data_IF_255345608220
#
_entry.id   IF_255345608220
#
_cell.length_a   1.000
_cell.length_b   1.000
_cell.length_c   1.000
_cell.angle_alpha   90.00
_cell.angle_beta   90.00
_cell.angle_gamma   90.00
#
_symmetry.space_group_name_H-M   'P 1'
#
loop_
_entity.id
_entity.type
_entity.pdbx_description
1 polymer ?
#
# COMPACT_ATOMS: atom_id res chain seq x y z
N UNK A 1 20.77 -7.85 -1.35
CA UNK A 1 21.34 -6.54 -1.00
C UNK A 1 22.52 -6.82 -0.62
N UNK A 2 23.44 -6.25 -0.83
CA UNK A 2 24.59 -5.84 -0.03
C UNK A 2 24.07 -4.77 1.20
N UNK A 3 24.11 -4.91 3.00
CA UNK A 3 23.43 -4.45 3.84
C UNK A 3 24.25 -2.88 3.29
N UNK A 4 25.48 -2.61 2.94
CA UNK A 4 25.41 -0.66 2.94
C UNK A 4 24.41 0.12 1.81
N UNK A 5 24.03 -0.86 1.05
CA UNK A 5 23.04 -0.28 0.04
C UNK A 5 21.44 0.03 0.39
N UNK A 6 21.08 -0.48 1.65
CA UNK A 6 19.68 -0.67 1.87
C UNK A 6 19.17 0.86 1.81
N UNK A 7 19.86 1.63 2.20
CA UNK A 7 19.79 3.11 2.62
C UNK A 7 19.58 3.90 1.46
N UNK A 8 20.01 3.66 0.15
CA UNK A 8 20.26 4.02 -0.78
C UNK A 8 19.23 3.28 -1.61
N UNK A 9 18.91 2.19 -1.69
CA UNK A 9 17.90 1.32 -2.47
C UNK A 9 16.45 2.43 -1.63
N UNK A 10 15.95 2.28 -0.77
CA UNK A 10 14.99 2.86 -0.06
C UNK A 10 14.62 4.24 -0.19
N UNK A 11 15.88 4.99 -0.34
CA UNK A 11 15.77 6.27 -0.57
C UNK A 11 15.32 6.64 -2.00
N UNK A 12 15.76 5.76 -3.12
CA UNK A 12 15.39 5.94 -4.26
C UNK A 12 14.22 5.15 -4.50
N UNK A 13 13.75 3.53 -4.17
CA UNK A 13 12.41 3.86 -4.28
C UNK A 13 11.61 4.35 -3.88
N UNK A 14 11.36 5.65 -2.85
CA UNK A 14 10.71 6.36 -2.29
C UNK A 14 10.39 7.25 -3.14
N UNK A 15 11.91 7.93 -4.05
CA UNK A 15 11.93 9.09 -5.05
C UNK A 15 11.49 8.31 -6.01
N UNK A 16 11.32 7.30 -7.01
CA UNK A 16 10.61 6.75 -7.72
C UNK A 16 8.73 6.73 -7.41
N UNK A 17 8.64 6.39 -6.42
CA UNK A 17 7.02 6.40 -5.80
C UNK A 17 6.74 7.40 -6.04
N UNK A 18 7.64 8.54 -5.36
CA UNK A 18 6.90 10.07 -5.37
C UNK A 18 6.59 10.42 -6.50
N UNK A 19 7.59 10.47 -7.58
CA UNK A 19 7.24 10.69 -9.38
C UNK A 19 6.50 9.67 -9.90
N UNK A 20 6.42 9.28 -9.70
CA UNK A 20 4.47 8.22 -10.21
C UNK A 20 3.49 8.56 -9.63
N UNK A 21 3.03 8.54 -7.76
CA UNK A 21 1.99 8.70 -7.56
C UNK A 21 1.88 10.24 -7.18
N UNK A 22 2.52 11.06 -7.10
CA UNK A 22 2.10 12.52 -6.51
C UNK A 22 2.35 13.25 -7.94
N UNK A 23 1.79 14.78 -7.74
CA UNK A 23 1.57 15.73 -8.56
C UNK A 23 3.22 16.31 -8.45
N UNK A 24 3.52 17.20 -9.94
CA UNK A 24 4.76 17.57 -9.56
C UNK A 24 5.40 18.88 -9.01
N UNK A 25 3.73 19.67 -7.60
CA UNK A 25 4.66 20.17 -7.19
C UNK A 25 5.01 19.58 -5.61
N UNK A 26 4.30 18.24 -5.23
CA UNK A 26 4.18 17.83 -4.25
C UNK A 26 5.88 16.62 -4.67
N UNK A 27 6.43 16.18 -5.38
CA UNK A 27 7.49 15.80 -5.72
C UNK A 27 8.73 16.14 -4.64
N UNK A 28 9.10 15.86 -3.67
CA UNK A 28 10.41 16.32 -3.13
C UNK A 28 11.70 16.74 -3.76
N UNK A 29 12.41 17.89 -3.36
CA UNK A 29 13.62 18.20 -4.63
C UNK A 29 14.72 17.15 -3.70
N UNK A 30 15.23 16.27 -5.13
CA UNK A 30 16.28 15.11 -4.43
C UNK A 30 17.13 15.57 -3.50
N UNK A 31 17.54 17.13 -3.67
CA UNK A 31 18.86 17.28 -2.80
C UNK A 31 18.38 17.92 -1.75
N UNK A 32 16.92 18.18 -1.09
CA UNK A 32 16.44 18.36 0.05
C UNK A 32 16.10 17.13 0.73
N UNK A 33 15.90 15.92 0.10
CA UNK A 33 14.84 14.41 0.09
C UNK A 33 16.85 13.92 0.71
N UNK A 34 17.69 14.22 0.05
CA UNK A 34 19.18 13.49 0.37
C UNK A 34 19.11 13.47 1.27
N UNK A 35 19.51 14.81 1.82
CA UNK A 35 19.77 15.79 3.34
C UNK A 35 18.55 15.61 4.62
N UNK A 36 17.43 15.53 4.29
CA UNK A 36 16.56 15.57 5.62
C UNK A 36 16.35 13.97 5.79
N UNK A 37 16.11 12.98 4.73
CA UNK A 37 16.14 11.35 5.08
C UNK A 37 17.07 10.94 6.04
N UNK A 38 18.37 11.82 6.11
CA UNK A 38 19.79 10.84 6.88
C UNK A 38 20.48 9.82 6.56
N UNK A 39 20.32 9.49 4.62
CA UNK A 39 20.38 8.28 4.54
C UNK A 39 21.71 7.83 4.03
N UNK A 40 22.81 9.17 4.49
CA UNK A 40 24.09 9.50 3.80
C UNK A 40 24.18 9.19 2.33
N UNK A 41 23.50 9.15 1.15
CA UNK A 41 23.32 9.11 -0.30
C UNK A 41 23.84 10.99 -0.59
N UNK A 42 24.08 11.07 -1.41
CA UNK A 42 24.65 11.87 -2.60
C UNK A 42 23.57 12.03 -3.56
N UNK A 43 23.24 12.86 -4.16
CA UNK A 43 21.85 13.06 -5.12
C UNK A 43 22.54 12.08 -6.95
N UNK A 44 23.61 11.85 -6.47
CA UNK A 44 24.06 11.18 -7.81
C UNK A 44 24.11 9.63 -7.38
N UNK A 45 24.18 9.28 -6.04
CA UNK A 45 24.41 7.81 -5.76
C UNK A 45 22.69 7.35 -5.58
N UNK A 46 21.78 8.13 -5.70
CA UNK A 46 20.53 7.99 -5.57
C UNK A 46 20.03 7.91 -7.46
N UNK A 47 20.20 8.79 -7.76
CA UNK A 47 20.05 8.54 -9.52
C UNK A 47 20.31 7.78 -10.18
N UNK A 48 21.76 6.78 -10.17
CA UNK A 48 22.57 5.90 -9.63
C UNK A 48 21.17 4.72 -10.08
N UNK A 49 21.38 4.66 -8.81
CA UNK A 49 20.40 3.38 -7.75
C UNK A 49 19.31 3.60 -8.09
N UNK A 50 18.11 4.84 -8.52
CA UNK A 50 16.97 4.93 -9.15
C UNK A 50 17.03 4.11 -10.80
N UNK A 51 17.80 4.39 -12.15
CA UNK A 51 18.17 3.78 -13.10
C UNK A 51 18.45 2.34 -12.86
N UNK A 52 19.63 1.76 -11.56
CA UNK A 52 19.47 0.46 -11.29
C UNK A 52 17.88 -0.30 -11.50
N UNK A 53 17.55 0.42 -10.53
CA UNK A 53 15.88 -0.12 -9.79
C UNK A 53 14.97 -0.15 -11.35
N UNK A 54 15.26 0.84 -11.88
CA UNK A 54 14.07 0.79 -13.53
C UNK A 54 14.42 -0.12 -13.64
N UNK A 55 15.84 -0.17 -14.19
CA UNK A 55 16.54 -1.29 -15.12
C UNK A 55 15.82 -2.71 -14.21
N UNK A 56 15.65 -2.77 -13.49
CA UNK A 56 15.63 -4.29 -13.23
C UNK A 56 13.79 -4.94 -12.43
N UNK A 57 13.19 -3.78 -12.81
CA UNK A 57 11.87 -3.78 -13.28
C UNK A 57 11.43 -3.68 -14.41
N UNK A 58 12.07 -3.55 -15.41
CA UNK A 58 12.04 -3.46 -16.94
C UNK A 58 11.08 -2.06 -17.66
N UNK A 59 11.34 -0.99 -16.33
CA UNK A 59 10.84 0.40 -16.45
C UNK A 59 9.21 0.21 -16.56
N UNK A 60 8.54 -1.18 -15.92
CA UNK A 60 7.40 -1.13 -15.11
C UNK A 60 7.24 -0.63 -13.86
N UNK A 61 6.05 0.07 -13.44
CA UNK A 61 5.71 0.38 -12.59
C UNK A 61 4.59 0.51 -12.17
N UNK A 62 4.04 -0.37 -12.96
CA UNK A 62 2.13 -0.52 -12.92
C UNK A 62 2.06 -1.84 -12.18
N UNK A 63 2.25 -1.24 -10.49
CA UNK A 63 1.53 -2.30 -10.02
C UNK A 63 0.61 -2.09 -9.34
N UNK A 64 0.02 -2.93 -9.10
CA UNK A 64 -1.04 -3.06 -8.03
C UNK A 64 -0.46 -3.33 -6.64
N UNK A 65 -1.11 -2.21 -5.83
CA UNK A 65 -0.42 -2.26 -3.95
C UNK A 65 -1.76 -2.88 -3.46
N UNK A 66 -1.45 -3.50 -2.69
CA UNK A 66 -2.10 -3.89 -1.37
C UNK A 66 -3.37 -2.97 -0.96
N UNK A 67 -2.92 -1.73 -1.21
CA UNK A 67 -3.54 -0.50 -0.74
C UNK A 67 -5.24 -0.06 -1.81
N UNK A 68 -4.64 -0.21 -3.01
CA UNK A 68 -5.22 -0.88 -3.97
C UNK A 68 -6.62 -1.01 -3.87
N UNK A 69 -6.35 -2.60 -3.97
CA UNK A 69 -6.77 -4.19 -3.80
C UNK A 69 -7.80 -3.51 -2.16
N UNK A 70 -6.85 -2.74 -1.25
CA UNK A 70 -8.64 -2.57 0.20
C UNK A 70 -8.99 -1.80 -0.36
N UNK A 71 -9.09 -0.59 -1.02
CA UNK A 71 -9.85 0.77 -1.51
C UNK A 71 -11.17 -0.46 -2.59
N UNK A 72 -10.59 -1.59 -3.17
CA UNK A 72 -11.44 -2.22 -4.51
C UNK A 72 -12.28 -3.13 -3.30
N UNK A 73 -11.88 -3.35 -2.57
CA UNK A 73 -12.80 -4.75 -1.84
C UNK A 73 -13.53 -3.82 -0.68
N UNK A 74 -12.98 -3.04 -0.32
CA UNK A 74 -13.86 -1.90 0.86
C UNK A 74 -15.32 -1.75 -0.18
N UNK A 75 -15.41 -0.77 -1.41
CA UNK A 75 -15.94 -0.33 -2.13
C UNK A 75 -16.94 -1.36 -2.73
N UNK A 76 -16.62 -2.87 -2.99
CA UNK A 76 -17.31 -3.94 -2.98
C UNK A 76 -18.39 -4.22 -1.91
N UNK A 77 -17.32 -4.34 -0.97
CA UNK A 77 -18.17 -4.85 0.59
C UNK A 77 -19.41 -4.22 0.61
N UNK A 78 -18.90 -2.25 0.79
CA UNK A 78 -20.07 -1.89 1.34
C UNK A 78 -21.50 -1.79 0.43
N UNK A 79 -20.57 -1.86 -1.05
CA UNK A 79 -22.03 -1.74 -2.41
C UNK A 79 -22.91 -3.00 -2.02
N UNK A 80 -22.40 -4.27 -2.01
CA UNK A 80 -23.08 -5.44 -1.54
C UNK A 80 -23.84 -5.66 -0.43
N UNK A 81 -23.32 -5.12 0.22
CA UNK A 81 -23.79 -5.11 1.85
C UNK A 81 -24.00 -3.87 2.50
N UNK A 82 -25.01 -3.29 1.99
CA UNK A 82 -25.65 -1.70 2.84
C UNK A 82 -25.90 -1.55 3.96
N UNK A 83 -25.91 -2.94 4.48
CA UNK A 83 -26.04 -2.87 6.35
C UNK A 83 -24.92 -2.47 7.18
N UNK A 84 -23.62 -3.10 5.92
CA UNK A 84 -22.25 -2.65 6.35
C UNK A 84 -22.64 -1.18 6.87
N UNK A 85 -22.91 -0.14 6.66
CA UNK A 85 -23.37 1.58 6.82
C UNK A 85 -24.32 1.69 8.52
N UNK A 86 -24.75 0.92 8.43
CA UNK A 86 -25.66 0.80 10.03
C UNK A 86 -25.01 0.05 11.10
N UNK A 87 -24.30 -1.00 10.62
CA UNK A 87 -23.30 -1.89 11.39
C UNK A 87 -22.04 -1.22 12.19
N UNK A 88 -21.15 -0.03 11.29
CA UNK A 88 -20.35 0.53 11.81
C UNK A 88 -20.67 1.45 13.09
N UNK A 89 -20.69 1.02 13.86
CA UNK A 89 -20.76 2.09 14.85
C UNK A 89 -19.82 3.34 14.93
N UNK A 90 -20.42 4.44 14.58
CA UNK A 90 -19.93 5.38 14.65
C UNK A 90 -18.45 6.29 13.49
N UNK A 91 -18.58 5.09 12.58
CA UNK A 91 -17.37 5.75 11.56
C UNK A 91 -18.16 5.75 9.88
N UNK A 92 -18.15 6.81 8.92
CA UNK A 92 -18.32 6.85 7.73
C UNK A 92 -17.55 5.92 7.29
N UNK A 93 -18.14 5.11 5.99
CA UNK A 93 -17.29 4.39 5.20
C UNK A 93 -15.84 4.73 4.98
N UNK A 94 -15.61 6.06 4.66
CA UNK A 94 -14.04 6.63 4.71
C UNK A 94 -13.46 6.79 5.49
N UNK A 95 -14.21 6.97 6.72
CA UNK A 95 -13.53 6.79 8.36
C UNK A 95 -12.80 5.82 8.86
N UNK A 96 -13.59 4.74 8.10
CA UNK A 96 -13.54 3.55 8.06
C UNK A 96 -12.15 2.50 7.27
N UNK A 97 -12.50 2.97 5.84
CA UNK A 97 -11.38 2.84 5.31
C UNK A 97 -9.92 3.31 5.58
N UNK A 98 -9.81 4.54 6.17
CA UNK A 98 -8.75 5.00 6.86
C UNK A 98 -8.15 4.20 7.75
N UNK A 99 -9.11 3.86 8.59
CA UNK A 99 -8.51 2.76 9.59
C UNK A 99 -7.78 1.47 9.24
N UNK A 100 -8.88 1.28 8.34
CA UNK A 100 -8.24 -0.02 7.56
C UNK A 100 -6.87 0.08 6.63
N UNK A 101 -6.76 1.41 5.88
CA UNK A 101 -5.45 1.46 5.49
C UNK A 101 -4.00 1.59 6.57
N UNK A 102 -4.41 2.25 7.48
CA UNK A 102 -3.14 2.39 8.55
C UNK A 102 -3.33 1.06 9.20
N UNK A 103 -3.52 0.26 9.35
CA UNK A 103 -3.99 -1.38 9.80
C UNK A 103 -2.73 -1.82 8.32
N UNK A 104 -3.22 -1.79 7.46
CA UNK A 104 -3.04 -2.09 6.11
C UNK A 104 -1.06 -1.80 5.99
N UNK A 105 -0.88 -0.42 6.47
CA UNK A 105 0.58 0.19 6.46
C UNK A 105 1.18 -0.54 7.69
N UNK A 106 0.70 -0.54 8.59
CA UNK A 106 1.22 -1.89 9.87
C UNK A 106 1.41 -3.53 9.12
N UNK A 107 0.82 -4.05 8.99
CA UNK A 107 1.07 -4.85 7.99
C UNK A 107 2.01 -5.55 7.28
N UNK A 108 2.20 -4.04 6.11
CA UNK A 108 3.19 -4.16 5.27
C UNK A 108 4.68 -3.73 5.93
N UNK A 109 4.95 -3.01 6.99
CA UNK A 109 5.97 -2.92 7.62
C UNK A 109 6.70 -4.13 8.61
N UNK A 110 5.58 -5.39 8.43
CA UNK A 110 5.93 -6.80 8.29
C UNK A 110 6.80 -7.54 7.96
N UNK A 111 7.85 -7.99 7.85
CA UNK A 111 8.19 -9.43 6.71
C UNK A 111 7.61 -10.19 6.79
N UNK A 112 7.08 -11.29 7.35
CA UNK A 112 6.34 -12.22 7.54
C UNK A 112 5.04 -12.30 6.37
N UNK A 113 4.65 -11.12 6.41
CA UNK A 113 3.20 -10.34 6.04
C UNK A 113 3.59 -10.32 4.18
N UNK A 114 4.64 -10.00 4.07
CA UNK A 114 4.96 -9.74 3.05
C UNK A 114 5.33 -10.64 1.58
N UNK A 115 5.52 -12.42 2.38
CA UNK A 115 5.75 -13.24 1.64
C UNK A 115 4.15 -13.56 0.64
N UNK A 116 3.29 -12.45 1.41
CA UNK A 116 1.74 -13.03 0.81
C UNK A 116 1.42 -12.18 -0.17
N UNK A 117 0.08 -12.27 -1.56
CA UNK A 117 0.27 -11.43 -2.88
C UNK A 117 -0.48 -9.85 -2.10
N UNK A 118 -0.52 -9.48 -2.51
CA UNK A 118 -0.61 -7.78 -1.68
C UNK A 118 -2.54 -7.89 -1.81
N UNK A 119 -3.42 -8.48 -2.76
CA UNK A 119 -4.54 -8.75 -2.79
C UNK A 119 -4.77 -9.35 -1.33
N UNK A 120 -3.94 -10.61 -1.48
CA UNK A 120 -4.77 -11.37 -0.38
C UNK A 120 -3.99 -10.99 0.98
N UNK A 121 -3.45 -10.28 1.32
CA UNK A 121 -3.22 -9.50 2.31
C UNK A 121 -4.36 -8.08 2.73
N UNK A 122 -4.80 -7.55 1.44
CA UNK A 122 -6.57 -6.46 1.94
C UNK A 122 -7.21 -7.58 2.03
N UNK A 123 -7.51 -9.07 1.35
CA UNK A 123 -8.99 -9.81 1.42
C UNK A 123 -8.49 -9.97 2.98
N UNK A 124 -7.63 -10.53 3.67
CA UNK A 124 -7.89 -10.87 4.69
C UNK A 124 -8.03 -9.94 5.72
N UNK A 125 -7.28 -8.49 5.49
CA UNK A 125 -7.60 -7.16 6.25
C UNK A 125 -9.68 -7.02 6.67
N UNK A 126 -10.33 -7.12 5.36
CA UNK A 126 -11.44 -6.59 5.02
C UNK A 126 -12.36 -7.90 5.75
N UNK A 127 -12.36 -8.89 5.32
CA UNK A 127 -12.84 -10.20 5.94
C UNK A 127 -12.79 -10.35 7.71
N UNK A 128 -11.71 -10.10 8.29
CA UNK A 128 -11.34 -9.97 9.48
C UNK A 128 -12.35 -9.03 10.46
N UNK A 129 -12.36 -7.99 9.46
CA UNK A 129 -12.92 -6.51 9.68
C UNK A 129 -14.68 -7.16 9.53
N UNK A 130 -15.14 -7.73 8.61
CA UNK A 130 -16.60 -7.91 7.67
C UNK A 130 -17.18 -9.30 9.16
N UNK A 131 -16.22 -9.83 9.68
CA UNK A 131 -16.22 -11.05 10.58
C UNK A 131 -17.14 -10.53 12.03
N UNK A 132 -16.32 -9.20 12.56
CA UNK A 132 -16.80 -8.48 13.45
C UNK A 132 -18.18 -7.89 13.72
N UNK A 133 -18.39 -7.32 12.42
CA UNK A 133 -19.78 -6.36 11.35
C UNK A 133 -20.90 -6.98 11.22
N UNK A 134 -20.79 -7.98 10.05
CA UNK A 134 -21.94 -8.86 10.31
C UNK A 134 -21.78 -10.83 9.96
N UNK A 135 -23.48 -11.34 10.18
CA UNK A 135 -23.37 -12.44 10.62
C UNK A 135 -22.53 -13.48 8.81
N UNK A 136 -23.07 -12.74 8.21
CA UNK A 136 -22.63 -13.15 6.80
C UNK A 136 -21.60 -13.17 5.73
N UNK A 137 -20.56 -13.17 6.52
CA UNK A 137 -18.99 -12.12 6.40
C UNK A 137 -18.08 -13.45 5.47
N UNK A 138 -18.88 -14.51 5.57
CA UNK A 138 -17.72 -15.90 5.30
C UNK A 138 -18.26 -15.63 3.37
N UNK A 139 -19.36 -15.62 3.07
CA UNK A 139 -20.07 -15.41 1.72
C UNK A 139 -19.23 -14.28 1.06
N UNK A 140 -19.65 -12.96 1.61
CA UNK A 140 -18.78 -11.39 0.96
C UNK A 140 -17.35 -12.28 0.82
N UNK A 141 -16.64 -12.73 2.00
CA UNK A 141 -15.07 -12.82 1.05
C UNK A 141 -15.01 -13.68 0.38
N UNK A 142 -15.93 -14.80 0.21
CA UNK A 142 -15.83 -15.55 -0.86
C UNK A 142 -15.84 -14.98 -2.46
N UNK A 143 -16.85 -14.17 -2.31
CA UNK A 143 -17.36 -12.90 -3.19
C UNK A 143 -16.09 -12.44 -4.11
N UNK A 144 -15.04 -11.42 -2.92
CA UNK A 144 -14.19 -10.98 -3.18
C UNK A 144 -12.90 -11.38 -3.34
N UNK A 145 -12.73 -12.63 -3.10
CA UNK A 145 -11.99 -13.62 -3.27
C UNK A 145 -11.85 -13.81 -4.66
N UNK A 146 -12.86 -14.71 -4.93
CA UNK A 146 -13.44 -14.44 -7.10
C UNK A 146 -13.18 -13.21 -7.93
N UNK A 147 -12.92 -12.09 -7.33
CA UNK A 147 -12.12 -10.65 -7.70
C UNK A 147 -11.20 -10.15 -7.53
N UNK A 148 -10.11 -11.15 -6.90
CA UNK A 148 -9.18 -10.71 -6.48
C UNK A 148 -7.97 -11.28 -7.22
#
# INVERSE_FOLDING_TARGET
AHPKYLSCIAISCFFLAAKTVEEDERIPVLKVLARDSFCGCSSSEILRMERIILDKLNWDLHTATPLDFLHIFHAIAVSTRPQLLFSLPRLSPSQHLAVLTKQLLHCMACNQLLQFKGSMLALAMVSLEMEKLIPDWLPLTIELLQKA
#
